data_IF_616102399635
#
_entry.id   IF_616102399635
#
_cell.length_a   1.000
_cell.length_b   1.000
_cell.length_c   1.000
_cell.angle_alpha   90.00
_cell.angle_beta   90.00
_cell.angle_gamma   90.00
#
_symmetry.space_group_name_H-M   'P 1'
#
loop_
_entity.id
_entity.type
_entity.pdbx_description
1 polymer ?
#
# COMPACT_ATOMS: atom_id res chain seq x y z
N UNK A 1 9.61 -6.47 6.34
CA UNK A 1 9.16 -8.18 6.43
C UNK A 1 9.18 -8.08 4.73
N UNK A 2 8.54 -9.14 4.54
CA UNK A 2 8.13 -9.67 3.22
C UNK A 2 6.82 -10.14 3.47
N UNK A 3 5.46 -9.26 2.51
CA UNK A 3 4.91 -9.74 2.10
C UNK A 3 4.60 -11.08 0.67
N UNK A 4 3.86 -12.00 1.06
CA UNK A 4 3.86 -12.35 -0.55
C UNK A 4 2.89 -12.00 -1.46
N UNK A 5 3.21 -12.27 -2.46
CA UNK A 5 2.63 -11.09 -3.51
C UNK A 5 0.85 -11.57 -3.71
N UNK A 6 0.09 -12.44 -3.46
CA UNK A 6 -0.94 -12.95 -3.19
C UNK A 6 -1.98 -12.04 -2.18
N UNK A 7 -1.17 -11.68 -1.11
CA UNK A 7 -1.57 -10.88 0.07
C UNK A 7 -1.28 -9.17 -0.34
N UNK A 8 -1.25 -9.09 -1.64
CA UNK A 8 -1.17 -7.54 -1.92
C UNK A 8 -1.53 -6.83 -3.47
N UNK A 9 -2.15 -6.07 -2.78
CA UNK A 9 -2.68 -5.42 -4.29
C UNK A 9 -2.81 -4.01 -4.89
N UNK A 10 -1.97 -3.58 -5.42
CA UNK A 10 -2.36 -2.18 -5.92
C UNK A 10 -3.97 -2.09 -6.54
N UNK A 11 -4.59 -0.98 -6.31
CA UNK A 11 -6.04 0.11 -6.61
C UNK A 11 -5.21 0.84 -7.20
N UNK A 12 -6.02 1.63 -8.59
CA UNK A 12 -5.45 2.79 -9.19
C UNK A 12 -6.46 4.00 -8.75
N UNK A 13 -7.64 3.72 -8.18
CA UNK A 13 -8.76 4.66 -8.65
C UNK A 13 -9.67 4.84 -7.02
N UNK A 14 -10.43 5.87 -6.86
CA UNK A 14 -10.15 7.17 -7.17
C UNK A 14 -8.96 7.78 -6.47
N UNK A 15 -8.20 7.13 -5.49
CA UNK A 15 -7.17 7.15 -4.44
C UNK A 15 -6.19 6.26 -4.50
N UNK A 16 -4.84 6.03 -5.49
CA UNK A 16 -4.32 4.79 -5.58
C UNK A 16 -3.68 4.37 -4.37
N UNK A 17 -4.16 3.89 -4.14
CA UNK A 17 -3.39 2.36 -2.59
C UNK A 17 -3.14 1.14 -2.93
N UNK A 18 -2.40 1.05 -2.06
CA UNK A 18 -1.86 -0.47 -1.81
C UNK A 18 -2.21 -0.76 -0.58
N UNK A 19 -2.89 -2.34 -0.81
CA UNK A 19 -3.61 -3.21 0.28
C UNK A 19 -2.57 -4.57 0.42
N UNK A 20 -2.31 -4.75 1.82
CA UNK A 20 -1.68 -5.74 2.33
C UNK A 20 -2.50 -6.58 3.00
N UNK A 21 -2.54 -7.60 2.84
CA UNK A 21 -3.30 -8.80 3.37
C UNK A 21 -2.37 -9.50 4.41
N UNK A 22 -3.18 -9.52 5.69
CA UNK A 22 -2.19 -10.13 6.88
C UNK A 22 -0.64 -10.17 6.69
N UNK A 23 -0.21 -8.95 6.53
CA UNK A 23 1.17 -8.70 6.68
C UNK A 23 1.59 -9.32 7.68
N UNK A 24 3.03 -10.05 7.36
CA UNK A 24 3.79 -10.07 9.44
C UNK A 24 4.35 -8.68 9.42
N UNK A 25 4.11 -8.27 10.88
CA UNK A 25 4.40 -6.69 11.25
C UNK A 25 2.99 -5.43 11.00
N UNK A 26 1.98 -6.16 11.03
CA UNK A 26 0.74 -5.22 10.60
C UNK A 26 0.40 -4.38 11.56
N UNK A 27 1.14 -4.54 13.10
CA UNK A 27 0.92 -4.16 13.88
C UNK A 27 1.89 -2.90 14.12
N UNK A 28 2.69 -2.73 12.81
CA UNK A 28 3.57 -1.41 13.28
C UNK A 28 3.74 -0.29 12.43
N UNK A 29 2.24 -0.70 11.39
CA UNK A 29 1.67 0.33 10.54
C UNK A 29 1.28 1.24 11.67
N UNK A 30 0.57 2.85 11.39
CA UNK A 30 -0.15 3.37 12.68
C UNK A 30 -1.35 2.76 12.38
N UNK A 31 -2.58 3.01 13.47
CA UNK A 31 -3.78 2.60 13.15
C UNK A 31 -4.21 4.19 12.29
N UNK A 32 -5.19 3.32 11.46
CA UNK A 32 -5.95 4.12 10.11
C UNK A 32 -7.02 5.30 10.72
N UNK A 33 -6.20 6.82 10.31
CA UNK A 33 -7.62 7.38 11.17
C UNK A 33 -7.99 8.23 9.84
N UNK A 34 -9.29 8.42 10.34
CA UNK A 34 -10.12 9.26 8.66
C UNK A 34 -10.64 10.83 9.24
N UNK A 35 -10.65 11.71 9.01
CA UNK A 35 -10.33 13.43 9.58
C UNK A 35 -11.21 13.88 8.03
N UNK A 36 -12.42 14.14 8.09
CA UNK A 36 -13.35 15.13 7.39
C UNK A 36 -13.11 13.99 5.75
N UNK A 37 -13.52 12.65 5.66
CA UNK A 37 -13.43 11.82 4.44
C UNK A 37 -11.50 11.39 4.03
N UNK A 38 -11.02 12.29 4.85
CA UNK A 38 -9.72 12.28 4.33
C UNK A 38 -8.40 11.48 5.50
N UNK A 39 -7.98 10.17 4.59
CA UNK A 39 -7.07 9.40 5.19
C UNK A 39 -5.67 10.19 5.88
N UNK A 40 -5.64 9.73 7.04
CA UNK A 40 -4.44 10.46 7.54
C UNK A 40 -3.13 10.16 7.35
N UNK A 41 -2.05 10.66 7.35
CA UNK A 41 -0.74 10.67 6.99
C UNK A 41 0.20 9.31 8.19
N UNK A 42 0.75 8.74 7.27
CA UNK A 42 2.06 7.61 8.13
C UNK A 42 3.34 8.69 7.86
N UNK A 43 3.13 8.85 9.31
CA UNK A 43 4.58 10.00 9.29
C UNK A 43 5.39 9.27 9.51
N UNK A 44 6.91 9.76 8.85
CA UNK A 44 8.01 8.64 9.00
C UNK A 44 7.76 7.14 8.07
N UNK A 45 6.81 7.15 6.98
CA UNK A 45 7.06 6.02 5.94
C UNK A 45 6.73 6.85 4.47
N UNK A 46 7.60 6.40 3.88
CA UNK A 46 7.67 6.19 1.94
C UNK A 46 7.64 5.22 1.57
N UNK A 47 7.08 5.13 0.34
CA UNK A 47 6.81 4.20 -0.90
C UNK A 47 7.09 4.41 -1.79
N UNK A 48 8.50 3.42 -2.43
CA UNK A 48 9.24 3.14 -3.58
C UNK A 48 8.29 1.97 -4.24
N UNK A 49 7.43 2.29 -5.26
CA UNK A 49 6.90 1.97 -5.99
C UNK A 49 7.87 1.68 -7.40
N UNK A 50 7.95 0.33 -7.39
CA UNK A 50 8.42 -0.31 -8.74
C UNK A 50 7.86 -1.41 -9.07
N UNK A 51 8.17 -1.72 -10.43
CA UNK A 51 7.50 -2.89 -11.57
C UNK A 51 7.97 -4.06 -10.59
N UNK A 52 9.52 -4.48 -10.12
CA UNK A 52 9.59 -5.82 -9.77
C UNK A 52 9.59 -5.84 -8.11
N UNK A 53 9.65 -4.85 -7.56
CA UNK A 53 9.79 -4.74 -6.27
C UNK A 53 8.94 -3.41 -5.54
N UNK A 54 7.74 -3.49 -4.81
CA UNK A 54 7.75 -1.98 -3.85
C UNK A 54 8.35 -2.58 -2.44
N UNK A 55 8.71 -1.14 -1.85
CA UNK A 55 8.94 -1.54 -0.60
C UNK A 55 8.07 -0.16 0.14
N UNK A 56 7.57 -0.32 1.58
CA UNK A 56 6.82 0.62 2.52
C UNK A 56 7.76 0.62 3.56
N UNK A 57 8.94 1.53 3.15
CA UNK A 57 9.78 1.92 4.27
C UNK A 57 9.25 2.62 5.29
N UNK A 58 9.34 2.15 6.69
CA UNK A 58 9.04 3.14 8.14
C UNK A 58 10.13 3.20 8.85
N UNK A 59 9.61 3.76 10.26
CA UNK A 59 10.88 4.41 11.08
C UNK A 59 11.10 2.75 11.44
N UNK A 60 12.69 3.11 11.90
CA UNK A 60 13.41 2.19 12.38
C UNK A 60 13.13 0.64 11.24
N UNK A 61 13.45 0.02 12.43
CA UNK A 61 13.29 -1.49 11.28
C UNK A 61 11.84 -1.87 10.74
N UNK A 62 10.55 -0.89 10.54
CA UNK A 62 9.54 -1.81 10.23
C UNK A 62 9.78 -1.29 8.88
N UNK A 63 9.26 -1.63 8.01
CA UNK A 63 9.06 -2.17 6.76
C UNK A 63 8.41 -2.96 6.48
N UNK A 64 7.46 -3.07 4.99
CA UNK A 64 7.24 -3.94 4.29
C UNK A 64 7.79 -4.28 2.24
N UNK A 65 8.41 -5.46 1.66
CA UNK A 65 8.84 -5.56 1.01
C UNK A 65 7.93 -6.17 0.80
N UNK A 66 7.40 -5.88 -0.98
CA UNK A 66 6.18 -6.62 -1.77
C UNK A 66 6.64 -6.86 -3.14
N UNK A 67 6.72 -8.60 -3.57
CA UNK A 67 7.76 -8.66 -4.93
C UNK A 67 6.23 -7.84 -6.02
N UNK A 68 6.61 -7.62 -6.89
CA UNK A 68 6.13 -7.18 -8.33
C UNK A 68 5.69 -8.15 -8.89
N UNK A 69 6.03 -7.91 -10.56
CA UNK A 69 5.96 -8.33 -11.78
C UNK A 69 6.96 -9.48 -11.84
N UNK A 70 6.33 -10.73 -12.20
CA UNK A 70 7.62 -11.93 -12.08
C UNK A 70 7.24 -12.12 -14.21
N UNK A 71 6.80 -11.87 -14.20
CA UNK A 71 6.45 -12.24 -16.49
C UNK A 71 5.90 -10.80 -16.85
N UNK A 72 5.85 -10.75 -18.43
CA UNK A 72 5.45 -9.43 -18.93
C UNK A 72 3.91 -9.05 -18.97
N UNK A 73 2.90 -10.40 -18.75
CA UNK A 73 1.53 -10.07 -18.69
C UNK A 73 1.28 -9.11 -16.84
N UNK A 74 2.03 -9.58 -16.10
CA UNK A 74 2.07 -9.23 -14.51
C UNK A 74 2.44 -8.05 -14.86
N UNK A 75 3.49 -7.48 -15.87
CA UNK A 75 4.11 -5.96 -15.65
C UNK A 75 3.37 -4.87 -16.66
N UNK A 76 2.72 -5.88 -17.40
CA UNK A 76 1.42 -5.00 -18.01
C UNK A 76 0.68 -4.48 -17.19
N UNK A 77 0.17 -5.32 -16.50
CA UNK A 77 -1.47 -4.91 -15.95
C UNK A 77 -0.81 -4.30 -14.28
N UNK A 78 0.65 -4.28 -13.68
CA UNK A 78 1.19 -3.83 -13.07
C UNK A 78 1.44 -1.95 -12.83
N UNK A 79 1.81 -1.60 -14.26
CA UNK A 79 2.44 -0.67 -14.80
C UNK A 79 1.23 0.13 -14.66
N UNK A 80 0.14 0.59 -15.30
CA UNK A 80 -0.78 1.49 -15.28
C UNK A 80 -0.93 2.25 -13.35
N UNK A 81 -1.21 0.69 -12.26
CA UNK A 81 -1.32 1.18 -11.26
C UNK A 81 -0.10 2.17 -10.63
N UNK A 82 1.19 1.74 -11.29
CA UNK A 82 2.43 1.74 -10.07
C UNK A 82 2.57 3.75 -10.94
N UNK A 83 2.17 3.90 -12.06
CA UNK A 83 2.08 5.13 -12.79
C UNK A 83 0.70 5.74 -11.85
N UNK A 84 -0.41 5.39 -11.55
CA UNK A 84 -1.64 6.09 -10.95
C UNK A 84 -0.26 7.08 -9.55
N UNK A 85 0.42 5.82 -8.57
CA UNK A 85 1.13 6.09 -7.74
C UNK A 85 2.23 7.47 -7.60
N UNK A 86 2.73 7.28 -8.86
CA UNK A 86 3.86 8.48 -9.17
C UNK A 86 3.22 9.70 -9.65
N UNK A 87 2.19 9.43 -10.47
CA UNK A 87 1.59 10.63 -10.71
C UNK A 87 0.95 11.32 -9.50
N UNK A 88 0.50 10.55 -8.34
CA UNK A 88 -0.09 11.28 -7.49
C UNK A 88 0.57 11.54 -6.56
N UNK A 89 1.95 11.38 -6.52
CA UNK A 89 2.81 11.68 -5.46
C UNK A 89 3.08 10.55 -4.15
N UNK A 90 1.92 10.10 -3.69
CA UNK A 90 1.67 9.61 -2.90
C UNK A 90 0.59 8.33 -2.86
N UNK A 91 0.60 7.55 -2.03
CA UNK A 91 -0.37 6.03 -2.03
C UNK A 91 -1.09 6.21 -0.90
N UNK A 92 -2.34 5.31 -0.81
CA UNK A 92 -2.71 5.11 0.63
C UNK A 92 -2.29 3.77 1.09
N UNK A 93 -1.07 3.64 1.77
CA UNK A 93 -1.20 2.01 2.37
C UNK A 93 -1.88 1.44 3.50
N UNK A 94 -2.79 0.18 3.13
CA UNK A 94 -3.83 -0.23 4.18
C UNK A 94 -3.32 -1.71 4.23
N UNK A 95 -2.83 -2.08 5.91
CA UNK A 95 -2.92 -3.44 6.11
C UNK A 95 -3.94 -3.90 6.54
N UNK A 96 -4.56 -4.78 6.14
CA UNK A 96 -5.76 -5.57 6.93
C UNK A 96 -5.29 -6.89 7.64
N UNK A 97 -5.78 -8.00 8.66
CA UNK A 97 -5.79 -9.00 9.29
C UNK A 97 -6.30 -10.09 8.47
N UNK A 98 -7.25 -9.79 7.56
CA UNK A 98 -7.75 -10.51 6.64
C UNK A 98 -8.05 -10.01 4.97
N UNK A 99 -8.50 -10.84 3.77
CA UNK A 99 -8.59 -10.76 2.90
C UNK A 99 -9.77 -9.60 2.48
N UNK A 100 -10.09 -8.79 1.88
CA UNK A 100 -11.36 -7.63 1.74
C UNK A 100 -12.06 -8.23 0.96
N UNK A 101 -13.59 -8.33 1.05
CA UNK A 101 -14.33 -8.61 -0.23
C UNK A 101 -14.68 -7.85 -0.92
N UNK A 102 -14.52 -6.30 -0.82
CA UNK A 102 -14.50 -5.35 -1.83
C UNK A 102 -13.02 -4.45 -1.42
N UNK A 103 -12.19 -4.13 -2.62
CA UNK A 103 -10.91 -3.42 -2.36
C UNK A 103 -11.36 -2.18 -2.98
N UNK A 104 -12.44 -1.82 -2.32
CA UNK A 104 -12.81 -0.22 -2.65
C UNK A 104 -12.33 0.69 -1.12
N UNK A 105 -11.46 1.84 -1.42
CA UNK A 105 -11.18 2.89 -0.53
C UNK A 105 -12.06 2.79 0.62
N UNK A 106 -13.14 3.22 0.27
CA UNK A 106 -14.37 3.05 1.38
C UNK A 106 -14.79 1.91 2.25
N UNK A 107 -14.43 1.12 1.63
CA UNK A 107 -14.96 -0.13 2.49
C UNK A 107 -13.62 -0.74 3.42
N UNK A 108 -12.85 -0.44 2.41
CA UNK A 108 -11.06 -0.61 3.95
C UNK A 108 -11.07 -0.06 4.97
N UNK A 109 -11.41 1.24 4.82
CA UNK A 109 -11.02 1.85 5.96
C UNK A 109 -12.02 1.92 7.05
N UNK A 110 -13.17 1.44 6.74
CA UNK A 110 -14.04 0.84 7.56
C UNK A 110 -14.01 -0.52 8.47
N UNK A 111 -13.02 -1.23 7.71
CA UNK A 111 -12.54 -2.73 7.78
C UNK A 111 -12.12 -3.02 9.57
N UNK A 112 -12.71 -3.62 10.37
CA UNK A 112 -12.03 -3.93 11.47
C UNK A 112 -10.83 -4.42 11.36
N UNK A 113 -9.82 -4.05 12.73
CA UNK A 113 -8.06 -3.94 12.78
C UNK A 113 -7.96 -3.25 11.54
N UNK A 114 -7.93 -2.38 10.43
CA UNK A 114 -7.31 -1.99 9.24
C UNK A 114 -6.18 -1.04 10.17
N UNK A 115 -4.85 -0.74 9.31
CA UNK A 115 -4.07 -0.06 9.80
C UNK A 115 -3.55 0.42 8.45
N UNK A 116 -2.28 1.52 8.52
CA UNK A 116 -1.60 2.35 7.43
C UNK A 116 -2.33 3.92 7.53
N UNK A 117 -1.94 3.97 6.08
CA UNK A 117 -2.51 5.89 5.98
C UNK A 117 -2.07 6.54 4.48
N UNK A 118 -2.03 7.51 4.16
CA UNK A 118 -1.32 7.86 2.90
C UNK A 118 0.43 8.37 3.30
N UNK A 119 1.25 7.42 1.94
CA UNK A 119 2.50 7.51 2.67
C UNK A 119 3.03 8.32 0.86
N UNK A 120 4.20 9.09 1.22
CA UNK A 120 4.62 9.64 0.08
C UNK A 120 5.30 8.65 -0.95
N UNK A 121 5.11 8.92 -1.83
CA UNK A 121 5.51 8.09 -2.61
C UNK A 121 7.17 8.76 -3.59
N UNK A 122 8.25 7.70 -3.32
CA UNK A 122 9.38 8.82 -3.55
C UNK A 122 9.81 7.71 -4.50
N UNK A 123 10.80 8.59 -5.27
CA UNK A 123 11.85 8.14 -6.47
C UNK A 123 13.07 7.42 -5.81
N UNK A 124 13.48 6.67 -6.10
CA UNK A 124 14.94 6.35 -5.73
C UNK A 124 15.87 7.51 -6.83
N UNK A 125 16.49 8.06 -5.97
CA UNK A 125 17.38 8.92 -6.58
C UNK A 125 18.54 8.19 -7.47
#
# INVERSE_FOLDING_TARGET
MLVPRENAMYVAEPIPHLVLVAPPGLETLPPLTLRDGVVGRCDGWNLFARLTVSVVDGPGDAGFMVPGATDEQEAERLAPRLDAVQRAGAAVVIGLPAHPSDPSLESLVSAPGVRGGTVPAVESA
#
